data_IF_252308276674
#
_entry.id   IF_252308276674
#
_cell.length_a   1.000
_cell.length_b   1.000
_cell.length_c   1.000
_cell.angle_alpha   90.00
_cell.angle_beta   90.00
_cell.angle_gamma   90.00
#
_symmetry.space_group_name_H-M   'P 1'
#
loop_
_entity.id
_entity.type
_entity.pdbx_description
1 polymer ?
#
# COMPACT_ATOMS: atom_id res chain seq x y z
N UNK A 1 -15.83 -10.50 2.60
CA UNK A 1 -14.17 -9.23 2.87
C UNK A 1 -14.18 -8.40 1.23
N UNK A 2 -13.61 -7.21 1.11
CA UNK A 2 -13.70 -6.50 0.11
C UNK A 2 -11.80 -7.32 -0.51
N UNK A 3 -11.72 -7.79 -1.51
CA UNK A 3 -10.38 -7.93 -2.28
C UNK A 3 -10.02 -7.24 -3.71
N UNK A 4 -9.22 -6.91 -3.77
CA UNK A 4 -8.90 -6.43 -4.96
C UNK A 4 -6.99 -6.37 -5.14
N UNK A 5 -7.05 -6.35 -6.42
CA UNK A 5 -5.26 -6.84 -6.55
C UNK A 5 -4.96 -5.58 -7.77
N UNK A 6 -4.12 -4.92 -7.42
CA UNK A 6 -3.46 -4.23 -8.90
C UNK A 6 -2.30 -4.37 -9.16
N UNK A 7 -1.76 -4.62 -10.58
CA UNK A 7 -1.04 -4.74 -11.14
C UNK A 7 -0.27 -3.74 -11.80
N UNK A 8 1.12 -2.89 -12.00
CA UNK A 8 2.12 -2.11 -12.60
C UNK A 8 3.03 -2.99 -13.05
N UNK A 9 3.82 -2.77 -14.04
CA UNK A 9 5.22 -2.32 -15.16
C UNK A 9 5.62 -1.27 -14.37
N UNK A 10 6.46 -1.42 -14.70
CA UNK A 10 7.41 -0.05 -14.21
C UNK A 10 9.13 -0.47 -14.97
N UNK A 11 9.67 0.49 -15.70
CA UNK A 11 10.75 0.66 -15.77
C UNK A 11 11.70 0.88 -15.15
N UNK A 12 11.18 1.07 -13.87
CA UNK A 12 12.05 1.33 -12.43
C UNK A 12 12.64 -0.28 -11.56
N UNK A 13 13.90 -0.09 -11.96
CA UNK A 13 14.59 -1.38 -11.02
C UNK A 13 14.06 -2.02 -9.69
N UNK A 14 13.77 -2.95 -9.94
CA UNK A 14 13.26 -3.90 -8.73
C UNK A 14 13.16 -2.89 -7.36
N UNK A 15 14.51 -2.73 -6.88
CA UNK A 15 15.15 -1.94 -5.69
C UNK A 15 13.78 -0.77 -5.51
N UNK A 16 14.46 0.17 -6.66
CA UNK A 16 13.96 1.82 -6.67
C UNK A 16 12.28 1.38 -6.25
N UNK A 17 11.58 0.66 -7.25
CA UNK A 17 9.84 0.31 -7.14
C UNK A 17 9.36 0.15 -5.74
N UNK A 18 10.40 -0.64 -5.02
CA UNK A 18 10.04 -1.33 -3.85
C UNK A 18 10.41 -0.01 -2.61
N UNK A 19 11.44 0.28 -3.05
CA UNK A 19 11.91 1.67 -2.31
C UNK A 19 10.88 2.75 -1.98
N UNK A 20 10.15 3.44 -3.04
CA UNK A 20 9.42 3.84 -3.33
C UNK A 20 7.50 3.00 -3.02
N UNK A 21 7.95 2.28 -3.48
CA UNK A 21 5.98 1.13 -3.02
C UNK A 21 6.31 0.87 -1.22
N UNK A 22 7.49 1.42 -0.80
CA UNK A 22 7.15 0.51 0.92
C UNK A 22 7.94 1.89 1.87
N UNK A 23 7.74 3.17 1.05
CA UNK A 23 7.74 4.31 1.57
C UNK A 23 6.56 4.63 2.25
N UNK A 24 6.33 4.65 3.59
CA UNK A 24 5.12 4.66 3.95
C UNK A 24 4.18 6.31 3.89
N UNK A 25 5.49 7.43 4.42
CA UNK A 25 5.12 8.70 4.34
C UNK A 25 4.48 8.74 2.73
N UNK A 26 5.67 8.63 1.83
CA UNK A 26 5.34 8.95 0.75
C UNK A 26 3.97 8.42 0.37
N UNK A 27 3.58 7.26 0.35
CA UNK A 27 2.01 6.49 0.76
C UNK A 27 1.35 7.66 0.61
N UNK A 28 0.98 8.20 2.25
CA UNK A 28 0.29 9.03 2.74
C UNK A 28 -0.38 10.02 1.83
N UNK A 29 0.81 10.81 1.39
CA UNK A 29 0.63 12.04 0.87
C UNK A 29 -0.03 11.72 -0.66
N UNK A 30 -0.25 10.43 -1.13
CA UNK A 30 -1.36 10.16 -2.44
C UNK A 30 -2.58 9.05 -1.57
N UNK A 31 -3.19 9.37 -1.18
CA UNK A 31 -4.23 8.82 -0.68
C UNK A 31 -5.25 10.40 0.17
N UNK A 32 -6.13 10.33 -0.35
CA UNK A 32 -6.92 11.17 -0.01
C UNK A 32 -7.68 11.49 1.67
N UNK A 33 -7.35 12.42 2.42
CA UNK A 33 -7.90 12.69 3.28
C UNK A 33 -7.04 11.45 4.36
N UNK A 34 -6.03 11.13 4.34
CA UNK A 34 -4.80 10.06 4.81
C UNK A 34 -3.69 10.49 5.16
N UNK A 35 -3.66 10.60 6.46
CA UNK A 35 -2.08 10.87 7.24
C UNK A 35 -1.54 9.53 7.73
N UNK A 36 -0.30 9.21 7.48
CA UNK A 36 0.45 7.86 8.17
C UNK A 36 1.12 8.35 9.10
N UNK A 37 1.51 8.30 10.18
CA UNK A 37 1.90 8.20 11.05
C UNK A 37 3.22 6.89 11.34
N UNK A 38 4.39 7.38 11.16
CA UNK A 38 5.37 5.97 11.09
C UNK A 38 6.09 5.97 12.78
N UNK A 39 6.32 5.12 13.25
CA UNK A 39 7.22 5.34 14.48
C UNK A 39 8.23 5.94 13.96
N UNK A 40 8.90 6.63 14.86
CA UNK A 40 9.93 7.88 14.01
C UNK A 40 11.22 7.23 14.40
N UNK A 41 12.15 7.04 13.19
CA UNK A 41 13.45 7.18 13.55
C UNK A 41 14.16 5.55 13.50
N UNK A 42 13.21 4.64 12.74
CA UNK A 42 13.56 3.88 11.93
C UNK A 42 13.27 3.36 10.48
N UNK A 43 14.17 2.48 10.06
CA UNK A 43 13.53 1.99 8.46
C UNK A 43 12.43 0.43 8.78
N UNK A 44 11.30 0.44 8.15
CA UNK A 44 10.06 -0.59 8.05
C UNK A 44 11.19 -1.88 8.28
N UNK A 45 10.74 -2.74 9.06
CA UNK A 45 11.86 -4.09 9.45
C UNK A 45 10.24 -5.25 9.55
N UNK A 46 10.42 -5.89 10.14
CA UNK A 46 9.46 -7.22 10.27
C UNK A 46 9.15 -6.70 12.10
N UNK A 47 8.00 -6.37 12.35
CA UNK A 47 7.00 -6.07 13.30
C UNK A 47 7.13 -4.25 13.38
N UNK A 48 7.48 -3.56 12.48
CA UNK A 48 7.05 -2.39 12.32
C UNK A 48 5.34 -2.33 12.48
N UNK A 49 4.87 -0.88 13.71
CA UNK A 49 3.39 -1.11 13.61
C UNK A 49 3.48 0.31 13.08
N UNK A 50 2.87 0.77 12.09
CA UNK A 50 2.45 2.28 11.91
C UNK A 50 0.75 2.31 11.56
N UNK A 51 0.69 3.68 11.56
CA UNK A 51 -0.88 4.05 12.00
C UNK A 51 -1.23 5.10 10.54
N UNK A 52 -2.01 4.50 9.82
CA UNK A 52 -2.89 5.07 9.18
C UNK A 52 -4.00 5.98 9.50
N UNK A 53 -4.32 7.26 9.92
CA UNK A 53 -5.55 7.63 10.03
C UNK A 53 -6.20 8.31 8.99
N UNK A 54 -8.04 7.80 8.18
CA UNK A 54 -8.28 8.18 7.37
C UNK A 54 -9.48 8.67 7.66
N UNK A 55 -10.07 10.33 7.16
CA UNK A 55 -10.95 11.38 7.53
C UNK A 55 -10.91 12.60 7.69
N UNK A 56 -12.21 12.85 8.39
CA UNK A 56 -11.88 14.53 8.27
C UNK A 56 -12.56 14.84 10.24
N UNK A 57 -11.73 15.17 10.91
CA UNK A 57 -12.13 15.97 12.16
C UNK A 57 -12.43 14.52 12.76
N UNK A 58 -13.92 14.39 13.51
CA UNK A 58 -14.23 13.65 14.72
C UNK A 58 -14.46 12.47 13.82
N UNK A 59 -14.47 12.53 11.96
CA UNK A 59 -15.12 11.26 11.26
C UNK A 59 -14.02 10.71 10.86
N UNK A 60 -12.71 11.25 12.02
CA UNK A 60 -11.46 10.52 11.37
C UNK A 60 -11.54 8.76 12.43
N UNK A 61 -10.66 7.91 11.92
CA UNK A 61 -10.51 6.58 12.33
C UNK A 61 -9.09 5.95 12.21
N UNK A 62 -8.75 5.39 12.81
CA UNK A 62 -7.40 5.44 12.93
C UNK A 62 -6.82 3.52 12.36
N UNK A 63 -6.58 3.18 11.52
CA UNK A 63 -6.20 1.91 10.85
C UNK A 63 -4.53 1.83 11.40
N UNK A 64 -3.74 0.98 12.18
CA UNK A 64 -2.77 0.56 12.63
C UNK A 64 -2.54 -0.51 11.65
N UNK A 65 -1.32 -0.50 11.08
CA UNK A 65 -0.82 -1.89 10.39
C UNK A 65 0.63 -1.98 10.86
N UNK A 66 0.75 -3.48 10.74
CA UNK A 66 1.70 -4.35 11.10
C UNK A 66 2.38 -4.90 10.32
N UNK A 67 4.16 -4.88 9.44
CA UNK A 67 4.51 -5.01 9.26
C UNK A 67 4.89 -7.00 9.44
N UNK A 68 4.21 -7.54 8.80
CA UNK A 68 4.37 -8.90 9.32
C UNK A 68 5.51 -10.04 8.36
N UNK A 69 5.45 -9.75 7.07
CA UNK A 69 6.71 -10.48 6.42
C UNK A 69 7.31 -8.48 5.73
N UNK A 70 8.74 -8.88 5.94
CA UNK A 70 9.48 -7.97 5.01
C UNK A 70 10.76 -8.71 4.71
N UNK A 71 10.89 -8.63 3.32
CA UNK A 71 12.16 -9.48 2.44
C UNK A 71 12.36 -8.32 1.08
N UNK A 72 13.12 -7.22 1.09
CA UNK A 72 13.78 -6.60 0.02
C UNK A 72 14.14 -7.31 -1.34
N UNK A 73 13.78 -7.10 -2.12
CA UNK A 73 14.24 -7.37 -3.42
C UNK A 73 15.95 -7.43 -3.51
N UNK A 74 16.67 -8.51 -4.21
CA UNK A 74 18.30 -9.00 -3.69
C UNK A 74 18.40 -9.90 -4.66
N UNK A 75 19.64 -9.41 -5.53
CA UNK A 75 20.34 -10.79 -6.54
C UNK A 75 19.34 -11.54 -7.52
N UNK A 76 18.12 -10.68 -8.05
CA UNK A 76 17.09 -10.87 -9.28
C UNK A 76 16.45 -11.46 -8.45
N UNK A 77 15.96 -11.84 -6.54
CA UNK A 77 14.67 -11.89 -6.42
C UNK A 77 13.56 -10.69 -5.92
N UNK A 78 12.28 -11.27 -5.94
CA UNK A 78 11.13 -10.74 -5.46
C UNK A 78 11.35 -9.52 -4.31
N UNK A 79 11.26 -8.99 -4.22
CA UNK A 79 10.91 -8.20 -2.28
C UNK A 79 9.38 -8.14 -2.30
N UNK A 80 9.22 -8.75 -1.12
CA UNK A 80 7.88 -9.12 -0.56
C UNK A 80 7.77 -8.42 0.64
N UNK A 81 6.66 -7.74 1.04
CA UNK A 81 5.81 -6.79 2.31
C UNK A 81 4.46 -7.54 2.61
N UNK A 82 4.23 -7.95 3.60
CA UNK A 82 3.05 -8.17 4.11
C UNK A 82 2.61 -7.56 5.33
N UNK A 83 1.38 -7.08 5.12
CA UNK A 83 0.58 -6.18 6.45
C UNK A 83 -0.54 -6.56 7.05
N UNK A 84 -0.68 -6.59 8.18
CA UNK A 84 -2.13 -7.15 9.18
C UNK A 84 -2.15 -5.73 9.80
N UNK A 85 -3.61 -5.50 9.06
CA UNK A 85 -4.40 -4.30 9.85
C UNK A 85 -4.87 -4.74 11.25
N UNK A 86 -4.10 -4.15 11.87
CA UNK A 86 -4.17 -4.01 13.76
C UNK A 86 -5.70 -3.35 14.05
N UNK A 87 -6.35 -2.28 13.49
CA UNK A 87 -7.37 -1.52 13.79
C UNK A 87 -8.75 -2.05 13.96
N UNK A 88 -9.45 -1.39 14.81
CA UNK A 88 -10.77 -1.77 14.96
C UNK A 88 -11.76 -1.30 14.27
N UNK A 89 -11.39 -0.80 13.14
CA UNK A 89 -12.50 -0.27 12.02
C UNK A 89 -12.27 -1.06 10.81
N UNK A 90 -11.20 -0.83 10.04
CA UNK A 90 -11.04 -1.83 9.08
C UNK A 90 -9.44 -2.63 9.62
N UNK A 91 -10.37 -3.61 8.95
CA UNK A 91 -9.90 -5.33 9.45
C UNK A 91 -9.53 -5.69 8.08
N UNK A 92 -8.33 -6.66 8.57
CA UNK A 92 -7.79 -7.59 7.11
C UNK A 92 -6.40 -7.44 6.94
N UNK A 93 -5.82 -7.66 5.73
CA UNK A 93 -4.08 -7.36 5.40
C UNK A 93 -3.95 -6.95 3.65
N UNK A 94 -2.72 -6.89 3.57
CA UNK A 94 -2.17 -5.84 2.53
C UNK A 94 -0.96 -6.91 1.84
N UNK A 95 -0.52 -7.15 0.85
CA UNK A 95 1.12 -7.39 0.54
C UNK A 95 0.90 -6.94 -0.82
N UNK A 96 2.55 -6.64 -1.00
CA UNK A 96 3.21 -5.84 -1.74
C UNK A 96 4.38 -6.63 -2.22
N UNK A 97 4.19 -7.35 -3.54
CA UNK A 97 5.16 -7.84 -4.26
C UNK A 97 6.03 -6.99 -5.69
N UNK A 98 6.94 -6.97 -5.25
CA UNK A 98 7.98 -6.02 -6.17
C UNK A 98 9.03 -7.07 -7.29
N UNK A 99 8.61 -8.00 -8.29
CA UNK A 99 9.24 -9.19 -9.08
C UNK A 99 10.06 -8.14 -9.87
N UNK A 100 11.37 -8.52 -9.86
CA UNK A 100 12.07 -7.88 -11.19
C UNK A 100 12.06 -8.67 -12.27
N UNK A 101 12.21 -7.56 -13.64
CA UNK A 101 11.84 -8.15 -15.38
C UNK A 101 13.29 -7.97 -15.87
N UNK A 102 12.88 -8.54 -16.64
CA UNK A 102 13.70 -7.89 -18.05
C UNK A 102 14.04 -6.31 -18.56
N UNK A 103 13.10 -5.55 -18.81
CA UNK A 103 12.94 -3.91 -18.86
C UNK A 103 12.13 -3.46 -17.66
N UNK A 104 12.95 -3.92 -16.03
CA UNK A 104 12.16 -2.92 -14.50
C UNK A 104 11.86 -4.16 -13.76
N UNK A 105 11.04 -3.35 -13.03
CA UNK A 105 9.96 -4.53 -12.54
C UNK A 105 8.17 -4.51 -12.64
N UNK A 106 7.88 -5.36 -12.10
CA UNK A 106 6.67 -6.06 -11.59
C UNK A 106 5.96 -5.92 -10.24
N UNK A 107 5.20 -4.43 -10.10
CA UNK A 107 4.09 -4.61 -8.90
C UNK A 107 2.91 -5.10 -8.65
N UNK A 108 3.08 -5.92 -7.66
CA UNK A 108 1.65 -6.69 -7.45
C UNK A 108 1.17 -6.30 -6.14
N UNK A 109 0.09 -5.48 -5.94
CA UNK A 109 -0.60 -4.75 -4.82
C UNK A 109 -1.76 -5.88 -4.46
N UNK A 110 -1.57 -6.67 -3.45
CA UNK A 110 -2.94 -7.12 -2.91
C UNK A 110 -3.45 -6.77 -1.51
N UNK A 111 -5.11 -6.06 -1.81
CA UNK A 111 -5.80 -5.77 -0.55
C UNK A 111 -6.60 -6.58 -0.54
N UNK A 112 -7.05 -7.24 0.98
CA UNK A 112 -8.34 -7.74 1.61
C UNK A 112 -8.46 -6.85 2.88
N UNK A 113 -9.47 -6.20 2.71
CA UNK A 113 -10.45 -5.02 3.71
C UNK A 113 -11.46 -5.91 4.10
N UNK A 114 -12.39 -5.23 5.26
CA UNK A 114 -13.62 -5.75 6.08
C UNK A 114 -13.52 -3.75 6.80
N UNK A 115 -14.41 -3.52 6.02
CA UNK A 115 -14.62 -2.26 7.18
C UNK A 115 -16.24 -2.47 8.02
N UNK A 116 -16.16 -2.35 9.01
CA UNK A 116 -17.20 -3.33 9.87
C UNK A 116 -18.61 -2.24 9.72
N UNK A 117 -18.48 -1.21 9.51
CA UNK A 117 -19.82 -0.28 9.47
C UNK A 117 -20.02 -0.26 7.93
N UNK A 118 -19.72 -1.26 6.79
CA UNK A 118 -20.19 -1.61 5.82
C UNK A 118 -20.82 -2.60 5.79
N UNK A 119 -21.81 -3.38 4.77
CA UNK A 119 -22.65 -4.14 4.73
C UNK A 119 -22.31 -5.28 3.70
N UNK A 120 -22.00 -6.32 4.22
CA UNK A 120 -21.30 -7.45 3.21
C UNK A 120 -21.41 -7.42 1.73
N UNK A 121 -22.77 -6.88 1.18
CA UNK A 121 -22.80 -6.61 -0.38
C UNK A 121 -22.31 -4.89 -1.14
N UNK A 122 -22.40 -4.42 0.36
CA UNK A 122 -21.19 -3.19 -0.47
C UNK A 122 -19.69 -4.05 -0.54
N UNK A 123 -19.61 -4.74 -0.41
CA UNK A 123 -17.94 -5.14 -0.59
C UNK A 123 -17.70 -5.19 -1.58
N UNK A 124 -18.16 -5.65 -3.00
CA UNK A 124 -17.95 -5.48 -4.67
C UNK A 124 -17.38 -3.92 -4.89
N UNK A 125 -18.73 -3.02 -3.82
CA UNK A 125 -18.14 -1.46 -4.39
C UNK A 125 -17.04 -0.82 -3.76
N UNK A 126 -17.00 -1.28 -2.24
CA UNK A 126 -15.50 -1.11 -2.01
C UNK A 126 -14.50 -1.75 -2.31
N UNK A 127 -14.41 -2.96 -3.55
CA UNK A 127 -13.22 -3.28 -4.06
C UNK A 127 -12.87 -2.59 -4.81
N UNK A 128 -14.02 -2.04 -5.55
CA UNK A 128 -13.87 -1.11 -6.87
C UNK A 128 -13.78 -0.26 -6.68
N UNK A 129 -13.97 0.42 -5.80
CA UNK A 129 -13.86 2.18 -5.23
C UNK A 129 -12.26 2.16 -4.72
N UNK A 130 -11.70 1.14 -3.77
CA UNK A 130 -10.22 0.66 -3.17
C UNK A 130 -9.47 0.10 -4.56
N UNK A 131 -9.63 -0.49 -5.50
CA UNK A 131 -8.96 -0.97 -6.94
C UNK A 131 -8.45 0.92 -7.69
N UNK A 132 -9.60 1.52 -7.61
CA UNK A 132 -9.03 2.73 -8.75
C UNK A 132 -8.06 3.37 -7.50
N UNK A 133 -8.74 4.21 -6.36
CA UNK A 133 -7.66 5.07 -5.23
C UNK A 133 -6.55 4.14 -5.35
N UNK A 134 -6.07 2.76 -5.29
CA UNK A 134 -5.20 2.20 -4.50
C UNK A 134 -4.23 2.00 -5.91
N UNK A 135 -4.82 1.87 -7.31
CA UNK A 135 -4.13 2.27 -8.99
C UNK A 135 -3.73 3.43 -8.73
N UNK A 136 -4.59 4.69 -8.34
CA UNK A 136 -3.81 5.65 -9.10
C UNK A 136 -2.41 6.02 -7.78
N UNK A 137 -2.71 5.96 -6.84
CA UNK A 137 -1.44 5.86 -5.65
C UNK A 137 -0.42 5.12 -6.23
N UNK A 138 -0.61 4.04 -6.67
CA UNK A 138 0.86 3.04 -7.26
C UNK A 138 1.02 3.68 -8.24
N UNK A 139 0.71 3.73 -9.16
CA UNK A 139 0.92 4.79 -10.63
C UNK A 139 1.56 6.21 -9.98
N UNK A 140 1.07 7.18 -9.12
CA UNK A 140 1.89 8.44 -8.50
C UNK A 140 2.94 8.11 -7.60
N UNK A 141 3.32 6.53 -7.15
CA UNK A 141 4.70 6.50 -6.52
C UNK A 141 5.57 5.88 -7.45
N UNK A 142 5.21 5.09 -8.62
CA UNK A 142 5.94 4.51 -9.74
C UNK A 142 6.09 5.49 -11.03
N UNK A 143 5.95 6.76 -10.97
CA UNK A 143 5.60 7.92 -11.86
C UNK A 143 7.55 8.08 -11.69
N UNK A 144 8.06 8.19 -12.86
CA UNK A 144 9.78 8.77 -13.05
C UNK A 144 9.49 10.33 -12.40
N UNK A 145 10.19 10.84 -11.78
CA UNK A 145 10.61 12.52 -11.56
C UNK A 145 10.78 12.97 -13.04
N UNK A 146 9.26 13.36 -13.57
CA UNK A 146 9.28 14.16 -15.11
C UNK A 146 7.91 13.70 -15.66
N UNK A 147 7.33 12.89 -15.02
CA UNK A 147 5.38 12.64 -15.64
C UNK A 147 5.19 12.94 -15.00
N UNK A 148 4.99 14.18 -14.44
CA UNK A 148 3.98 15.28 -14.23
C UNK A 148 4.04 16.76 -14.84
N UNK A 149 3.26 16.49 -15.83
CA UNK A 149 2.73 17.99 -16.01
C UNK A 149 2.83 17.32 -18.02
N UNK A 150 1.58 17.15 -18.66
CA UNK A 150 1.49 16.86 -19.75
C UNK A 150 0.17 17.42 -20.51
#
# INVERSE_FOLDING_TARGET
MAVFRIERFSPLPAAEAWHRVTDWERHAAQVPLTSISVPTGLPSQLGTVFVARTGLGPLAFDDPMEVVRWTPPAGGRAGVCQLEKRGSVVLGRASIDVLPTDSGSHVVWVEELRVRLVPRWGDPLLASAGRRMFGKVLDALLAAPGDAHG
#
